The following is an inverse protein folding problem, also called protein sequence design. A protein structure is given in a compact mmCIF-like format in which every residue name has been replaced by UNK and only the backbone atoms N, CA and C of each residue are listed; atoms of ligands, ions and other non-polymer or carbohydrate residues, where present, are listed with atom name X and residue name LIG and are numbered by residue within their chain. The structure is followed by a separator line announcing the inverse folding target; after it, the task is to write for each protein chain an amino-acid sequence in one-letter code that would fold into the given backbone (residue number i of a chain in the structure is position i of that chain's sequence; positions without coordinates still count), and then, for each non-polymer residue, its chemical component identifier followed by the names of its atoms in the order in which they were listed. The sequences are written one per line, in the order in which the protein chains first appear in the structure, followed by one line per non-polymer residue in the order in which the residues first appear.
data_IF_762508355340
#
_entry.id   IF_762508355340
#
_cell.length_a   1.000
_cell.length_b   1.000
_cell.length_c   1.000
_cell.angle_alpha   90.00
_cell.angle_beta   90.00
_cell.angle_gamma   90.00
#
_symmetry.space_group_name_H-M   'P 1'
#
loop_
_entity.id
_entity.type
_entity.pdbx_description
1 polymer ?
#
# COMPACT_ATOMS: atom_id res chain seq x y z
N UNK A 1 -50.31 35.78 45.93
CA UNK A 1 -50.02 36.40 47.32
C UNK A 1 -48.71 34.76 47.73
N UNK A 2 -47.56 35.32 47.80
CA UNK A 2 -46.06 34.87 48.27
C UNK A 2 -45.76 33.51 48.23
N UNK A 3 -45.01 33.46 47.42
CA UNK A 3 -43.47 32.96 48.13
C UNK A 3 -42.90 31.75 48.05
N UNK A 4 -42.42 31.08 47.82
CA UNK A 4 -40.91 30.90 46.97
C UNK A 4 -39.87 30.35 48.37
N UNK A 5 -39.46 29.61 47.86
CA UNK A 5 -37.69 29.39 48.42
C UNK A 5 -37.01 28.23 47.74
N UNK A 6 -36.04 28.21 47.42
CA UNK A 6 -34.85 27.42 47.32
C UNK A 6 -34.39 26.58 48.26
N UNK A 7 -33.66 25.60 47.92
CA UNK A 7 -32.83 24.87 48.58
C UNK A 7 -32.61 23.62 48.04
N UNK A 8 -31.21 23.30 46.77
CA UNK A 8 -29.91 23.28 46.70
C UNK A 8 -29.81 21.51 47.49
N UNK A 9 -28.65 20.36 46.53
CA UNK A 9 -28.22 19.33 47.48
C UNK A 9 -28.23 18.73 46.53
N UNK A 10 -27.57 17.83 45.92
CA UNK A 10 -26.28 16.73 46.12
C UNK A 10 -27.29 16.17 44.46
N UNK A 11 -26.43 16.14 43.84
CA UNK A 11 -25.85 14.71 42.97
C UNK A 11 -26.03 13.13 43.41
N UNK A 12 -26.88 12.32 42.27
CA UNK A 12 -26.55 11.38 42.56
C UNK A 12 -26.45 10.44 41.27
N UNK A 13 -25.19 10.38 41.07
CA UNK A 13 -25.22 9.53 39.62
C UNK A 13 -25.82 8.41 39.63
N UNK A 14 -26.77 8.46 38.46
CA UNK A 14 -27.05 6.96 37.89
C UNK A 14 -26.52 6.89 36.90
N UNK A 15 -25.89 5.54 36.41
CA UNK A 15 -24.69 5.35 35.34
C UNK A 15 -25.96 4.29 34.14
N UNK A 16 -26.39 5.51 33.55
CA UNK A 16 -26.80 5.13 32.33
C UNK A 16 -25.75 4.51 31.47
N UNK A 17 -25.40 2.98 31.49
CA UNK A 17 -24.44 2.51 30.19
C UNK A 17 -25.17 2.79 28.41
N UNK A 18 -24.97 4.29 28.18
CA UNK A 18 -24.70 4.13 26.61
C UNK A 18 -23.41 3.47 26.08
N UNK A 19 -23.65 2.14 25.65
CA UNK A 19 -22.82 1.47 24.38
C UNK A 19 -23.62 1.77 23.44
N UNK A 20 -23.18 3.06 22.81
CA UNK A 20 -23.35 2.65 21.00
C UNK A 20 -22.86 4.36 20.68
N UNK A 21 -22.02 4.13 19.62
CA UNK A 21 -21.53 4.60 18.82
C UNK A 21 -20.20 5.19 18.82
N UNK A 22 -19.12 4.62 19.11
CA UNK A 22 -17.57 5.27 18.45
C UNK A 22 -17.78 4.22 17.18
N UNK A 23 -18.41 4.93 16.39
CA UNK A 23 -17.85 4.28 14.58
C UNK A 23 -17.19 6.00 14.42
N UNK A 24 -15.84 5.66 14.06
CA UNK A 24 -15.52 6.87 13.48
C UNK A 24 -16.16 7.09 11.83
N UNK A 25 -16.93 8.26 11.98
CA UNK A 25 -17.70 8.18 10.72
C UNK A 25 -16.92 8.80 9.68
N UNK A 26 -16.35 7.74 8.50
CA UNK A 26 -15.65 7.99 7.81
C UNK A 26 -16.18 9.25 6.56
N UNK A 27 -16.01 10.68 6.78
CA UNK A 27 -16.50 11.66 5.88
C UNK A 27 -15.03 11.81 5.08
N UNK A 28 -15.31 11.08 3.64
CA UNK A 28 -14.37 11.17 2.89
C UNK A 28 -14.51 12.16 2.28
N UNK A 29 -13.47 13.65 2.48
CA UNK A 29 -13.37 14.68 1.41
C UNK A 29 -12.90 14.46 -0.14
N UNK A 30 -13.41 14.24 -0.84
CA UNK A 30 -12.49 14.36 -1.95
C UNK A 30 -11.55 14.88 -2.44
N UNK A 31 -10.60 15.74 -1.87
CA UNK A 31 -9.72 16.65 -2.34
C UNK A 31 -8.30 15.85 -2.33
N UNK A 32 -7.12 15.98 -2.89
CA UNK A 32 -6.12 16.10 -3.01
C UNK A 32 -5.65 14.76 -2.44
N UNK A 33 -4.34 13.53 -3.57
CA UNK A 33 -3.63 12.62 -3.14
C UNK A 33 -2.42 13.27 -1.74
N UNK A 34 -2.77 13.09 -0.48
CA UNK A 34 -1.45 12.85 0.02
C UNK A 34 -1.10 11.62 0.78
N UNK A 35 -0.03 11.29 -0.57
CA UNK A 35 0.69 10.24 0.24
C UNK A 35 1.63 10.29 1.28
N UNK A 36 0.92 9.62 2.94
CA UNK A 36 1.72 10.34 4.18
C UNK A 36 2.99 9.46 3.72
N UNK A 37 4.30 10.38 3.92
CA UNK A 37 5.76 9.63 3.83
C UNK A 37 5.73 9.70 5.69
N UNK A 38 6.10 8.83 5.75
CA UNK A 38 6.78 8.92 7.65
C UNK A 38 8.12 9.17 7.41
N UNK A 39 8.57 9.89 7.54
CA UNK A 39 9.82 11.00 7.51
C UNK A 39 10.93 10.09 8.55
N UNK A 40 12.05 9.37 8.74
CA UNK A 40 13.08 8.78 9.96
C UNK A 40 13.89 9.84 10.13
N UNK A 41 14.37 10.34 11.09
CA UNK A 41 15.31 11.29 11.27
C UNK A 41 16.72 10.34 11.53
N UNK A 42 17.19 11.16 10.80
CA UNK A 42 19.21 10.86 10.77
C UNK A 42 19.61 11.46 12.40
N UNK A 43 20.16 10.63 12.56
CA UNK A 43 21.88 10.50 13.22
C UNK A 43 23.39 10.72 12.52
N UNK A 44 24.04 11.99 12.76
CA UNK A 44 25.32 12.48 12.16
C UNK A 44 26.75 11.82 12.94
N UNK A 45 27.57 11.23 12.35
CA UNK A 45 28.50 12.06 11.67
C UNK A 45 29.93 10.91 11.65
N UNK A 46 30.81 11.11 10.78
CA UNK A 46 31.90 11.00 10.77
C UNK A 46 32.45 10.54 9.09
N UNK A 47 33.70 11.07 8.54
CA UNK A 47 34.20 10.67 7.04
C UNK A 47 35.69 9.67 7.24
N UNK A 48 35.65 9.33 5.94
CA UNK A 48 36.68 8.95 5.48
C UNK A 48 36.75 8.05 3.99
N UNK A 49 37.09 8.48 3.34
CA UNK A 49 37.86 8.30 1.81
C UNK A 49 38.49 7.51 1.43
N UNK A 50 37.83 6.25 0.90
CA UNK A 50 38.72 4.86 -0.26
C UNK A 50 37.86 4.78 -1.30
N UNK A 51 38.63 5.18 -2.58
CA UNK A 51 38.51 4.31 -3.70
C UNK A 51 37.82 3.15 -3.91
N UNK A 52 36.87 2.86 -5.28
CA UNK A 52 35.78 1.78 -5.92
C UNK A 52 36.07 0.78 -5.25
N UNK A 53 34.52 -0.14 -5.38
CA UNK A 53 34.43 -1.33 -4.82
C UNK A 53 33.24 -1.89 -5.76
N UNK A 54 32.94 -2.88 -6.27
CA UNK A 54 31.80 -2.95 -7.18
C UNK A 54 31.08 -4.31 -6.64
N UNK A 55 31.63 -4.65 -5.15
CA UNK A 55 31.29 -5.76 -4.10
C UNK A 55 29.79 -5.27 -3.64
N UNK A 56 29.38 -3.62 -3.49
CA UNK A 56 28.55 -3.68 -2.30
C UNK A 56 27.07 -3.76 -3.06
N UNK A 57 26.87 -4.42 -4.01
CA UNK A 57 25.81 -4.38 -4.59
C UNK A 57 25.58 -6.21 -4.36
N UNK A 58 26.37 -6.75 -4.99
CA UNK A 58 26.41 -8.15 -4.93
C UNK A 58 25.52 -8.96 -3.82
N UNK A 59 25.78 -7.96 -2.50
CA UNK A 59 25.34 -8.16 -1.32
C UNK A 59 23.56 -8.24 -1.30
N UNK A 60 23.59 -7.65 -1.61
CA UNK A 60 21.75 -6.65 -1.69
C UNK A 60 21.10 -7.31 -2.54
N UNK A 61 21.62 -7.43 -4.04
CA UNK A 61 21.22 -8.32 -4.98
C UNK A 61 20.75 -9.51 -4.27
N UNK A 62 22.02 -10.29 -3.91
CA UNK A 62 21.43 -11.57 -3.03
C UNK A 62 20.67 -11.75 -2.05
N UNK A 63 20.87 -10.86 -1.35
CA UNK A 63 19.40 -10.51 -0.06
C UNK A 63 17.96 -10.44 -1.10
N UNK A 64 17.92 -9.60 -2.35
CA UNK A 64 16.16 -9.58 -3.16
C UNK A 64 15.96 -11.11 -3.46
N UNK A 65 17.32 -11.84 -4.54
CA UNK A 65 16.90 -13.07 -5.06
C UNK A 65 16.80 -13.92 -3.89
N UNK A 66 17.06 -14.07 -2.45
CA UNK A 66 16.99 -14.90 -1.65
C UNK A 66 15.33 -15.01 -1.04
N UNK A 67 15.22 -13.90 -0.91
CA UNK A 67 14.17 -13.12 -0.62
C UNK A 67 12.99 -13.93 -1.44
N UNK A 68 12.70 -13.42 -2.93
CA UNK A 68 12.39 -14.12 -3.77
C UNK A 68 12.29 -15.79 -3.64
N UNK A 69 12.84 -16.33 -3.55
CA UNK A 69 12.60 -17.88 -2.96
C UNK A 69 11.81 -18.18 -2.32
N UNK A 70 11.83 -17.16 -1.18
CA UNK A 70 11.19 -17.33 -0.02
C UNK A 70 10.24 -17.28 -0.08
N UNK A 71 10.01 -15.81 -1.05
CA UNK A 71 8.34 -15.49 -1.14
C UNK A 71 7.64 -17.12 -2.23
N UNK A 72 8.60 -17.64 -2.85
CA UNK A 72 7.59 -18.74 -3.81
C UNK A 72 7.53 -19.91 -2.27
N UNK A 73 8.55 -19.98 -1.20
CA UNK A 73 7.95 -20.95 -0.33
C UNK A 73 7.16 -20.43 0.96
N UNK A 74 6.27 -18.84 0.66
CA UNK A 74 5.61 -18.37 1.11
C UNK A 74 5.92 -18.05 2.45
N UNK A 75 7.07 -18.08 2.92
CA UNK A 75 7.63 -18.03 4.08
C UNK A 75 8.26 -16.31 4.03
N UNK A 76 7.10 -15.55 4.15
CA UNK A 76 6.88 -13.96 3.96
C UNK A 76 8.23 -13.32 5.09
N UNK A 77 7.48 -13.73 6.03
CA UNK A 77 8.48 -12.89 7.23
C UNK A 77 9.73 -13.01 7.15
N UNK A 78 10.44 -13.99 6.81
CA UNK A 78 12.09 -14.66 6.51
C UNK A 78 12.01 -13.52 5.37
N UNK A 79 11.19 -13.26 4.36
CA UNK A 79 11.37 -12.73 3.39
C UNK A 79 11.64 -11.31 3.37
N UNK A 80 10.39 -11.05 3.91
CA UNK A 80 10.75 -9.58 4.23
C UNK A 80 11.57 -9.06 5.68
N UNK A 81 12.25 -9.97 6.55
CA UNK A 81 13.57 -9.55 7.17
C UNK A 81 14.97 -9.52 6.20
N UNK A 82 14.77 -9.84 4.72
CA UNK A 82 15.85 -9.66 3.87
C UNK A 82 15.60 -8.65 3.09
N UNK A 83 14.82 -8.40 2.55
CA UNK A 83 13.84 -7.30 1.77
C UNK A 83 14.47 -5.66 3.07
N UNK A 84 14.44 -5.85 4.37
CA UNK A 84 14.43 -4.77 5.03
C UNK A 84 16.07 -4.28 4.90
N UNK A 85 16.56 -5.98 5.31
CA UNK A 85 18.31 -5.30 5.54
C UNK A 85 18.78 -5.65 4.40
N UNK A 86 18.28 -5.41 3.12
CA UNK A 86 18.35 -5.15 1.61
C UNK A 86 18.35 -3.45 1.47
N UNK A 87 17.24 -3.14 1.96
CA UNK A 87 16.72 -1.47 1.78
C UNK A 87 18.03 -0.79 2.51
N UNK A 88 18.06 -1.08 4.14
CA UNK A 88 19.17 -0.56 5.30
C UNK A 88 20.23 -0.34 4.22
N UNK A 89 20.67 -1.22 3.50
CA UNK A 89 22.06 -1.50 2.83
C UNK A 89 22.23 -0.56 1.96
N UNK A 90 21.32 -0.37 1.12
CA UNK A 90 20.93 0.79 -0.17
C UNK A 90 21.32 2.13 0.09
N UNK A 91 20.63 2.07 1.39
CA UNK A 91 19.83 3.52 2.06
C UNK A 91 21.67 3.86 2.86
N UNK A 92 22.37 2.96 4.00
CA UNK A 92 23.20 3.21 4.30
C UNK A 92 24.76 3.55 3.65
N UNK A 93 25.48 2.51 2.28
CA UNK A 93 25.55 2.38 1.56
C UNK A 93 26.06 3.45 0.59
N UNK A 94 25.01 4.17 0.34
CA UNK A 94 24.41 5.01 -0.77
C UNK A 94 24.30 4.86 -2.05
N UNK A 95 23.97 3.20 -2.09
CA UNK A 95 23.78 2.57 -3.39
C UNK A 95 23.00 3.48 -4.28
N UNK A 96 23.42 3.67 -5.54
CA UNK A 96 22.72 4.88 -6.20
C UNK A 96 22.59 4.06 -7.52
N UNK A 97 21.35 2.46 -7.15
CA UNK A 97 21.30 1.56 -8.79
C UNK A 97 19.74 2.50 -8.36
N UNK A 98 18.69 3.37 -9.01
CA UNK A 98 17.75 3.73 -9.36
C UNK A 98 16.49 2.39 -9.29
N UNK A 99 16.90 1.49 -10.14
CA UNK A 99 16.36 0.02 -11.11
C UNK A 99 16.17 -0.52 -10.10
N UNK A 100 17.89 -0.90 -9.86
CA UNK A 100 17.38 -2.13 -8.70
C UNK A 100 16.76 -1.37 -7.40
N UNK A 101 16.68 -0.42 -6.74
CA UNK A 101 15.85 0.24 -5.66
C UNK A 101 14.30 -0.10 -5.63
N UNK A 102 14.09 0.67 -6.97
CA UNK A 102 12.41 0.56 -7.56
C UNK A 102 12.11 -1.10 -7.19
N UNK A 103 13.13 -1.82 -7.91
CA UNK A 103 12.55 -3.39 -8.08
C UNK A 103 12.82 -4.07 -6.80
N UNK A 104 13.28 -3.54 -5.49
CA UNK A 104 13.19 -4.15 -4.18
C UNK A 104 12.26 -3.39 -3.75
N UNK A 105 12.17 -2.08 -3.54
CA UNK A 105 10.92 -1.57 -2.94
C UNK A 105 9.50 -2.46 -3.60
N UNK A 106 9.38 -2.58 -4.94
CA UNK A 106 8.16 -3.38 -5.55
C UNK A 106 8.25 -5.08 -4.94
N UNK A 107 9.78 -5.60 -4.99
CA UNK A 107 8.96 -6.85 -4.59
C UNK A 107 8.75 -7.18 -3.24
N UNK A 108 9.61 -6.05 -2.32
CA UNK A 108 9.22 -5.71 -0.95
C UNK A 108 7.34 -5.77 -0.83
N UNK A 109 7.23 -4.86 -1.79
CA UNK A 109 5.37 -4.99 -1.43
C UNK A 109 4.65 -5.94 -1.83
N UNK A 110 5.19 -6.67 -3.38
CA UNK A 110 4.37 -7.89 -3.66
C UNK A 110 4.40 -8.63 -2.45
N UNK A 111 5.38 -9.40 -2.13
CA UNK A 111 5.82 -9.97 -0.37
C UNK A 111 5.04 -9.85 0.67
N UNK A 112 4.51 -8.02 0.81
CA UNK A 112 3.69 -7.78 1.65
C UNK A 112 2.14 -8.15 0.95
N UNK A 113 1.70 -7.94 -0.21
CA UNK A 113 0.36 -8.23 -0.83
C UNK A 113 -0.02 -9.39 -0.32
N UNK A 114 1.14 -10.39 -1.23
CA UNK A 114 1.05 -12.27 -1.06
C UNK A 114 1.12 -12.78 0.60
N UNK A 115 1.91 -11.68 1.34
CA UNK A 115 1.66 -12.30 3.05
C UNK A 115 -0.12 -11.83 3.44
N UNK A 116 -0.23 -11.19 2.99
CA UNK A 116 -2.10 -10.32 2.90
C UNK A 116 -3.02 -11.36 2.76
N UNK A 117 -2.34 -11.75 1.45
CA UNK A 117 -3.56 -12.36 0.86
C UNK A 117 -3.41 -14.04 1.22
N UNK A 118 -2.78 -14.79 1.37
CA UNK A 118 -2.10 -16.15 2.13
C UNK A 118 -2.59 -16.13 3.32
N UNK A 119 -2.07 -14.99 4.02
CA UNK A 119 -2.29 -15.18 6.16
C UNK A 119 -3.70 -14.65 6.45
N UNK A 120 -4.66 -13.81 5.78
CA UNK A 120 -5.27 -13.13 6.29
C UNK A 120 -6.83 -14.13 6.63
N UNK A 121 -7.48 -13.92 7.39
CA UNK A 121 -9.04 -14.47 6.93
C UNK A 121 -9.92 -13.09 7.11
N UNK A 122 -9.98 -12.22 7.28
CA UNK A 122 -10.40 -10.70 6.99
C UNK A 122 -9.50 -9.79 6.02
N UNK A 123 -10.36 -9.06 4.86
CA UNK A 123 -9.65 -8.36 4.35
C UNK A 123 -9.84 -7.16 5.04
N UNK A 124 -10.53 -6.55 6.00
CA UNK A 124 -10.44 -5.20 6.46
C UNK A 124 -9.44 -4.97 7.52
N UNK A 125 -8.72 -6.00 8.34
CA UNK A 125 -7.35 -5.65 8.97
C UNK A 125 -6.48 -5.92 8.34
N UNK A 126 -6.40 -5.80 7.82
CA UNK A 126 -5.07 -6.01 6.75
C UNK A 126 -3.63 -5.43 6.62
N UNK A 127 -3.34 -5.06 7.65
CA UNK A 127 -1.55 -4.26 7.67
C UNK A 127 -0.72 -4.55 6.26
N UNK A 128 -0.82 -5.26 6.47
CA UNK A 128 -0.01 -6.32 4.99
C UNK A 128 -0.53 -5.75 3.93
N UNK A 129 -1.84 -5.01 3.59
CA UNK A 129 -1.93 -4.26 2.04
C UNK A 129 -1.68 -3.20 2.08
N UNK A 130 -1.72 -2.12 4.29
CA UNK A 130 -1.16 -1.36 3.51
C UNK A 130 0.10 -1.27 3.14
N UNK A 131 1.19 -2.00 3.87
CA UNK A 131 1.92 -2.00 3.77
C UNK A 131 2.83 -2.03 2.22
N UNK A 132 1.87 -3.23 1.14
CA UNK A 132 2.21 -2.91 0.06
C UNK A 132 1.75 -2.02 -0.82
N UNK A 133 0.94 -1.50 -0.57
CA UNK A 133 0.61 -0.09 -1.20
C UNK A 133 1.74 0.68 -0.56
N UNK A 134 2.17 0.86 0.16
CA UNK A 134 3.38 2.02 1.01
C UNK A 134 4.83 1.89 0.10
N UNK A 135 4.86 0.38 0.15
CA UNK A 135 6.54 0.37 -0.39
C UNK A 135 6.18 0.54 -2.57
N UNK A 136 4.90 -0.59 -2.67
CA UNK A 136 4.66 0.29 -4.29
C UNK A 136 4.83 1.47 -4.59
N UNK A 137 4.07 2.77 -3.61
CA UNK A 137 4.06 3.85 -4.01
C UNK A 137 5.70 4.27 -4.09
N UNK A 138 6.61 4.06 -3.39
CA UNK A 138 7.78 3.94 -2.88
C UNK A 138 8.74 4.03 -3.89
N UNK A 139 8.27 2.67 -4.84
CA UNK A 139 9.06 2.17 -5.90
C UNK A 139 8.58 3.22 -6.99
N UNK A 140 7.80 3.59 -7.13
CA UNK A 140 6.98 4.97 -8.21
C UNK A 140 8.17 5.84 -8.26
N UNK A 141 7.93 6.13 -6.52
CA UNK A 141 8.76 7.58 -6.13
C UNK A 141 10.05 7.36 -6.78
N UNK A 142 10.65 6.10 -6.26
CA UNK A 142 12.28 5.95 -6.92
C UNK A 142 12.37 6.24 -8.54
N UNK A 143 11.37 5.88 -9.27
CA UNK A 143 11.13 5.24 -10.51
C UNK A 143 9.68 5.68 -11.05
N UNK A 144 9.68 6.60 -11.31
CA UNK A 144 8.40 7.10 -12.44
C UNK A 144 7.89 6.07 -12.93
N UNK A 145 9.01 5.77 -14.33
CA UNK A 145 8.52 4.76 -15.10
C UNK A 145 8.97 3.08 -14.78
N UNK A 146 8.42 2.92 -13.75
CA UNK A 146 9.23 1.34 -13.38
C UNK A 146 7.68 0.69 -13.24
N UNK A 147 7.11 0.52 -14.26
CA UNK A 147 5.77 0.09 -14.57
C UNK A 147 5.30 -1.37 -13.47
N UNK A 148 6.15 -2.18 -13.67
CA UNK A 148 5.95 -3.28 -12.51
C UNK A 148 5.10 -2.78 -11.05
N UNK A 149 5.55 -1.87 -10.19
CA UNK A 149 5.04 -1.19 -9.30
C UNK A 149 3.16 -0.53 -9.32
N UNK A 150 3.03 -0.02 -10.18
CA UNK A 150 1.51 0.16 -10.65
C UNK A 150 0.92 -0.79 -10.81
N UNK A 151 1.19 -2.05 -11.55
CA UNK A 151 1.11 -3.50 -11.81
C UNK A 151 0.66 -4.13 -10.16
N UNK A 152 1.24 -3.83 -9.37
CA UNK A 152 1.20 -4.15 -7.92
C UNK A 152 0.16 -3.26 -7.21
N UNK A 153 -0.13 -1.94 -7.23
CA UNK A 153 -0.78 -1.68 -6.39
C UNK A 153 -2.11 -1.58 -7.34
N UNK A 154 -2.11 -1.90 -8.90
CA UNK A 154 -3.86 -2.71 -9.10
C UNK A 154 -3.96 -3.70 -8.31
N UNK A 155 -3.22 -4.58 -8.21
CA UNK A 155 -3.28 -5.94 -8.20
C UNK A 155 -3.62 -5.56 -6.38
N UNK A 156 -3.13 -5.01 -5.34
CA UNK A 156 -3.79 -4.84 -4.19
C UNK A 156 -5.28 -3.56 -3.84
N UNK A 157 -5.05 -2.80 -4.81
CA UNK A 157 -6.67 -2.31 -5.00
C UNK A 157 -7.69 -2.76 -5.23
N UNK A 158 -7.49 -4.06 -6.56
CA UNK A 158 -8.09 -5.13 -6.99
C UNK A 158 -9.10 -5.68 -5.89
N UNK A 159 -7.64 -6.16 -5.14
CA UNK A 159 -8.39 -6.96 -3.25
C UNK A 159 -9.17 -6.40 -2.66
N UNK A 160 -8.94 -4.16 -2.85
CA UNK A 160 -9.59 -3.85 -1.88
C UNK A 160 -10.65 -3.69 -2.68
N UNK A 161 -11.41 -4.06 -3.88
CA UNK A 161 -12.34 -4.06 -4.75
C UNK A 161 -12.86 -2.23 -4.88
N UNK A 162 -11.38 -1.65 -4.92
CA UNK A 162 -11.53 -0.03 -5.60
C UNK A 162 -11.40 -0.21 -7.09
N UNK A 163 -11.76 -0.31 -7.66
CA UNK A 163 -11.83 -0.54 -9.51
C UNK A 163 -11.32 0.75 -10.07
N UNK A 164 -11.91 1.80 -9.62
CA UNK A 164 -11.43 2.98 -9.88
C UNK A 164 -10.25 3.13 -10.05
N UNK A 165 -9.57 2.84 -8.41
CA UNK A 165 -7.88 2.99 -8.52
C UNK A 165 -7.03 1.98 -9.33
N UNK A 166 -7.90 0.60 -9.56
CA UNK A 166 -7.45 -0.06 -10.54
C UNK A 166 -7.28 0.30 -11.84
N UNK A 167 -8.00 0.47 -12.64
CA UNK A 167 -8.43 1.21 -13.94
C UNK A 167 -7.02 2.28 -13.58
N UNK A 168 -6.89 3.58 -13.08
CA UNK A 168 -5.94 4.35 -12.99
C UNK A 168 -4.76 3.62 -12.79
N UNK A 169 -4.01 3.09 -11.76
CA UNK A 169 -2.94 2.29 -12.05
C UNK A 169 -2.57 1.20 -13.28
N UNK A 170 -3.91 0.65 -13.55
CA UNK A 170 -3.44 -0.03 -14.79
C UNK A 170 -3.04 0.70 -16.12
N UNK A 171 -4.22 2.02 -16.66
CA UNK A 171 -3.55 2.89 -17.07
C UNK A 171 -2.03 3.27 -17.18
N UNK A 172 -1.74 3.96 -15.59
CA UNK A 172 -0.28 3.90 -15.62
C UNK A 172 0.78 2.96 -15.92
N UNK A 173 0.15 1.80 -15.68
CA UNK A 173 1.06 0.59 -16.57
C UNK A 173 1.79 0.44 -17.67
N UNK A 174 0.64 0.91 -18.49
CA UNK A 174 0.43 0.96 -19.98
C UNK A 174 1.08 1.93 -20.66
N UNK A 175 1.66 3.18 -20.16
CA UNK A 175 2.39 4.35 -20.27
C UNK A 175 3.57 4.17 -20.53
N UNK A 176 4.00 2.89 -19.95
CA UNK A 176 5.30 2.79 -19.41
C UNK A 176 5.97 1.76 -19.70
N UNK A 177 4.89 0.64 -20.46
CA UNK A 177 5.27 -1.09 -20.59
C UNK A 177 5.45 -0.92 -22.22
N UNK A 178 6.58 -1.81 -22.30
CA UNK A 178 6.80 -1.81 -24.20
C UNK A 178 5.29 -2.81 -24.67
N UNK A 179 4.62 -1.76 -25.60
CA UNK A 179 3.20 -2.54 -26.27
C UNK A 179 3.29 -3.57 -27.03
N UNK A 180 4.48 -4.20 -27.61
CA UNK A 180 4.81 -5.62 -28.25
C UNK A 180 5.37 -6.58 -27.09
N UNK A 181 5.38 -6.30 -25.87
CA UNK A 181 5.79 -7.54 -24.64
C UNK A 181 4.63 -8.39 -24.56
N UNK A 182 4.60 -9.48 -24.07
CA UNK A 182 4.09 -10.24 -23.12
C UNK A 182 3.20 -9.62 -22.09
N UNK A 183 4.58 -8.70 -21.64
CA UNK A 183 3.71 -8.10 -19.94
C UNK A 183 2.54 -7.28 -20.31
N UNK A 184 2.67 -6.23 -21.34
CA UNK A 184 1.80 -5.36 -22.01
C UNK A 184 0.32 -6.43 -22.28
N UNK A 185 0.37 -7.25 -23.12
CA UNK A 185 -0.80 -8.34 -23.35
C UNK A 185 -1.58 -8.60 -21.91
N UNK A 186 -0.54 -9.13 -21.28
CA UNK A 186 -1.52 -9.47 -19.41
C UNK A 186 -2.05 -8.30 -18.69
N UNK A 187 -1.55 -7.27 -19.06
CA UNK A 187 -1.41 -6.14 -18.35
C UNK A 187 -2.83 -5.74 -18.93
N UNK A 188 -3.05 -5.09 -20.00
CA UNK A 188 -4.12 -5.17 -21.02
C UNK A 188 -5.41 -5.87 -20.84
N UNK A 189 -4.97 -7.31 -20.54
CA UNK A 189 -6.48 -8.19 -20.11
C UNK A 189 -7.01 -8.22 -19.22
N UNK A 190 -5.84 -7.95 -17.91
CA UNK A 190 -6.83 -7.50 -16.84
C UNK A 190 -7.39 -6.20 -16.83
N UNK A 191 -6.77 -5.44 -16.98
CA UNK A 191 -7.29 -3.58 -17.06
C UNK A 191 -8.85 -4.08 -17.84
N UNK A 192 -9.09 -4.41 -19.11
CA UNK A 192 -10.12 -5.01 -19.44
C UNK A 192 -11.23 -5.83 -18.78
N UNK A 193 -10.63 -6.89 -18.12
CA UNK A 193 -11.67 -6.88 -17.24
C UNK A 193 -12.49 -6.18 -15.69
N UNK A 194 -11.50 -5.38 -15.15
CA UNK A 194 -11.68 -4.24 -14.72
C UNK A 194 -12.47 -3.31 -15.16
N UNK A 195 -12.54 -2.78 -16.70
CA UNK A 195 -13.72 -1.92 -17.20
C UNK A 195 -14.70 -2.09 -17.51
N UNK A 196 -14.98 -3.77 -17.64
CA UNK A 196 -16.52 -4.32 -17.69
C UNK A 196 -16.90 -4.14 -16.40
N UNK A 197 -16.31 -4.62 -14.86
CA UNK A 197 -16.75 -4.21 -13.68
C UNK A 197 -16.96 -3.10 -13.59
N UNK A 198 -16.09 -1.89 -13.86
CA UNK A 198 -17.14 -0.31 -13.90
C UNK A 198 -18.22 -0.28 -14.36
N UNK A 199 -18.04 -0.44 -15.62
CA UNK A 199 -18.99 -0.49 -16.87
C UNK A 199 -20.56 -1.11 -16.01
N UNK A 200 -20.60 -2.78 -15.34
CA UNK A 200 -21.26 -2.69 -14.83
C UNK A 200 -22.07 -2.10 -13.78
N UNK A 201 -21.32 -1.67 -12.98
CA UNK A 201 -21.12 -1.58 -11.84
C UNK A 201 -22.18 0.60 -12.10
N UNK A 202 -21.69 0.96 -13.35
CA UNK A 202 -22.75 2.00 -13.56
C UNK A 202 -23.98 1.94 -13.68
N UNK A 203 -24.34 0.60 -14.59
CA UNK A 203 -25.46 0.31 -14.84
C UNK A 203 -26.47 0.00 -13.95
N UNK A 204 -26.14 -0.38 -12.65
CA UNK A 204 -26.80 -0.59 -11.59
C UNK A 204 -26.97 0.29 -10.73
N UNK A 205 -26.19 1.69 -10.76
CA UNK A 205 -26.37 2.59 -10.29
C UNK A 205 -27.31 3.36 -11.03
N UNK A 206 -27.46 3.46 -12.31
CA UNK A 206 -28.46 4.20 -13.31
C UNK A 206 -29.53 3.64 -13.48
N UNK A 207 -30.10 2.19 -12.94
CA UNK A 207 -31.40 1.72 -12.97
C UNK A 207 -32.15 2.23 -11.74
N UNK A 208 -33.54 2.75 -11.92
CA UNK A 208 -34.19 3.50 -10.83
C UNK A 208 -34.53 2.45 -9.65
N UNK A 209 -33.96 2.41 -8.55
CA UNK A 209 -34.90 1.72 -7.60
C UNK A 209 -36.11 1.11 -7.68
N UNK A 210 -36.88 0.45 -8.30
CA UNK A 210 -38.35 -0.13 -7.82
C UNK A 210 -38.85 -0.02 -6.77
N UNK A 211 -39.49 1.12 -6.59
CA UNK A 211 -40.30 0.76 -5.71
C UNK A 211 -41.34 -0.21 -5.48
N UNK A 212 -41.56 -1.15 -4.62
CA UNK A 212 -42.41 -2.25 -4.14
C UNK A 212 -43.39 -1.39 -3.41
#
# INVERSE_FOLDING_TARGET
MNTGFFLSGRKVFCAFVLLSLLMPMVTWSAEEGEILIFEEREVKKGRVAKKYKPETTLGVTKMNEDALKLVDQRKYDEALALYFAAIDRVKQKSIKDVDFEAELLNNTARAFYEKGFFNSFSFSDNEAFIKAVEYASQSVLVKESYWPAYVTLADVFYKLKDYEKVDQFFTKAEEYVEKDSRDYEKIVKKHNLVKKILEKQKKEEDEPAVAE
#
